data_IF_969422708788
#
_entry.id   IF_969422708788
#
_cell.length_a   1.000
_cell.length_b   1.000
_cell.length_c   1.000
_cell.angle_alpha   90.00
_cell.angle_beta   90.00
_cell.angle_gamma   90.00
#
_symmetry.space_group_name_H-M   'P 1'
#
loop_
_entity.id
_entity.type
_entity.pdbx_description
1 polymer ?
#
# COMPACT_ATOMS: atom_id res chain seq x y z
N UNK A 1 21.03 -17.59 3.15
CA UNK A 1 20.29 -17.29 2.16
C UNK A 1 18.48 -17.50 2.32
N UNK A 2 17.61 -17.06 1.92
CA UNK A 2 16.17 -16.31 2.16
C UNK A 2 15.03 -17.00 1.20
N UNK A 3 14.45 -17.42 1.15
CA UNK A 3 13.09 -17.33 -0.03
C UNK A 3 12.15 -16.98 0.44
N UNK A 4 11.16 -16.49 -0.84
CA UNK A 4 9.94 -15.43 -1.10
C UNK A 4 8.71 -16.82 -0.07
N UNK A 5 7.77 -16.16 0.86
CA UNK A 5 6.89 -17.36 1.32
C UNK A 5 6.01 -16.64 1.65
N UNK A 6 5.19 -16.90 2.68
CA UNK A 6 3.64 -16.44 3.70
C UNK A 6 3.28 -15.79 2.52
N UNK A 7 2.64 -14.74 3.33
CA UNK A 7 1.09 -14.24 2.08
C UNK A 7 1.43 -12.61 2.18
N UNK A 8 1.81 -11.89 0.96
CA UNK A 8 2.66 -10.74 1.46
C UNK A 8 1.45 -9.61 0.95
N UNK A 9 1.37 -8.74 1.82
CA UNK A 9 0.10 -7.70 1.65
C UNK A 9 -0.46 -7.03 -0.22
N UNK A 10 -1.19 -7.20 -0.40
CA UNK A 10 -2.24 -7.09 -1.74
C UNK A 10 -2.23 -5.63 -1.99
N UNK A 11 -1.13 -4.93 -1.59
CA UNK A 11 -0.94 -3.43 -1.60
C UNK A 11 -2.08 -3.19 -3.04
N UNK A 12 -1.19 -3.35 -4.34
CA UNK A 12 -1.76 -2.77 -5.34
C UNK A 12 -3.48 -3.14 -5.17
N UNK A 13 -4.14 -3.75 -4.76
CA UNK A 13 -5.60 -3.97 -4.52
C UNK A 13 -6.12 -3.04 -3.94
N UNK A 14 -5.30 -2.83 -2.61
CA UNK A 14 -5.55 -1.79 -1.93
C UNK A 14 -5.45 -0.37 -2.26
N UNK A 15 -4.66 0.16 -3.30
CA UNK A 15 -4.22 0.93 -3.83
C UNK A 15 -5.37 1.39 -5.02
N UNK A 16 -6.03 0.62 -5.71
CA UNK A 16 -7.26 0.46 -6.53
C UNK A 16 -8.28 0.84 -6.10
N UNK A 17 -8.82 0.09 -4.80
CA UNK A 17 -9.63 0.13 -4.25
C UNK A 17 -10.06 1.53 -3.80
N UNK A 18 -9.28 1.94 -2.83
CA UNK A 18 -8.97 3.49 -2.55
C UNK A 18 -9.26 4.21 -3.57
N UNK A 19 -8.62 4.28 -4.48
CA UNK A 19 -8.98 5.47 -5.52
C UNK A 19 -10.69 5.44 -6.02
N UNK A 20 -10.90 3.80 -6.40
CA UNK A 20 -12.23 4.01 -6.76
C UNK A 20 -13.27 4.66 -5.69
N UNK A 21 -12.91 3.98 -4.53
CA UNK A 21 -13.60 4.39 -3.45
C UNK A 21 -14.00 5.68 -2.74
N UNK A 22 -12.63 6.18 -2.46
CA UNK A 22 -12.41 7.75 -2.33
C UNK A 22 -12.69 8.71 -3.16
N UNK A 23 -12.27 8.38 -4.27
CA UNK A 23 -12.44 9.66 -5.39
C UNK A 23 -13.98 9.71 -6.19
N UNK A 24 -14.73 8.68 -5.45
CA UNK A 24 -16.40 8.70 -6.19
C UNK A 24 -16.89 9.71 -6.00
N UNK A 25 -16.68 10.52 -4.62
CA UNK A 25 -17.33 11.95 -4.34
C UNK A 25 -16.63 13.17 -5.58
N UNK A 26 -15.19 12.93 -5.91
CA UNK A 26 -14.82 14.12 -6.12
C UNK A 26 -14.97 14.33 -7.65
N UNK A 27 -16.20 14.36 -8.01
CA UNK A 27 -16.48 14.50 -9.82
C UNK A 27 -16.11 15.94 -9.94
N UNK A 28 -16.53 16.63 -9.74
CA UNK A 28 -16.73 18.25 -10.11
C UNK A 28 -15.21 18.52 -10.96
N UNK A 29 -15.31 19.96 -11.13
CA UNK A 29 -14.16 20.69 -11.92
C UNK A 29 -13.28 21.41 -10.93
N UNK A 30 -14.02 22.00 -9.75
CA UNK A 30 -12.95 23.45 -8.68
C UNK A 30 -12.23 22.99 -8.30
N UNK A 31 -11.25 23.79 -7.26
CA UNK A 31 -9.96 23.81 -7.11
C UNK A 31 -9.97 22.67 -6.24
N UNK A 32 -11.19 22.88 -5.37
CA UNK A 32 -11.08 21.81 -3.85
C UNK A 32 -10.83 20.18 -4.26
N UNK A 33 -11.52 20.05 -5.22
CA UNK A 33 -12.00 18.72 -5.69
C UNK A 33 -10.24 18.42 -6.21
N UNK A 34 -9.73 18.81 -7.14
CA UNK A 34 -8.48 18.72 -7.90
C UNK A 34 -7.08 18.92 -6.48
N UNK A 35 -7.87 19.40 -5.52
CA UNK A 35 -6.76 19.45 -4.67
C UNK A 35 -7.10 18.21 -3.64
N UNK A 36 -8.51 17.42 -3.27
CA UNK A 36 -8.69 16.56 -2.71
C UNK A 36 -7.85 15.04 -3.58
N UNK A 37 -8.20 15.01 -5.18
CA UNK A 37 -7.35 13.87 -5.83
C UNK A 37 -6.34 14.45 -5.83
N UNK A 38 -5.52 15.36 -5.57
CA UNK A 38 -3.90 15.14 -5.15
C UNK A 38 -3.76 15.23 -3.60
N UNK A 39 -4.58 15.29 -2.63
CA UNK A 39 -3.83 15.10 -1.57
C UNK A 39 -4.50 13.36 -1.26
N UNK A 40 -5.19 13.09 -2.14
CA UNK A 40 -6.06 11.25 -1.28
C UNK A 40 -4.76 10.29 -2.35
N UNK A 41 -4.15 10.65 -3.67
CA UNK A 41 -3.10 10.22 -4.60
C UNK A 41 -1.80 10.32 -3.59
N UNK A 42 -1.60 11.28 -3.01
CA UNK A 42 -0.48 11.14 -1.90
C UNK A 42 -0.32 10.26 -0.88
N UNK A 43 -1.55 10.15 -0.32
CA UNK A 43 -1.57 9.46 1.36
C UNK A 43 -1.79 7.75 0.68
N UNK A 44 -2.13 7.35 -0.78
CA UNK A 44 -1.98 6.21 -1.40
C UNK A 44 -0.39 6.10 -1.81
N UNK A 45 0.27 6.88 -2.50
CA UNK A 45 1.51 6.61 -2.82
C UNK A 45 2.25 6.56 -0.99
N UNK A 46 2.12 7.34 -0.19
CA UNK A 46 3.14 6.94 1.28
C UNK A 46 2.89 5.54 1.41
N UNK A 47 1.19 5.31 1.52
CA UNK A 47 1.00 4.21 2.43
C UNK A 47 2.01 2.49 1.34
N UNK A 48 2.53 2.95 0.10
CA UNK A 48 2.68 2.30 -0.93
C UNK A 48 4.41 2.48 -0.96
N UNK A 49 4.64 3.18 -0.30
CA UNK A 49 6.24 3.90 -0.36
C UNK A 49 6.68 2.89 0.86
N UNK A 50 5.59 2.90 2.10
CA UNK A 50 5.93 2.21 3.72
C UNK A 50 6.00 0.90 3.78
N UNK A 51 5.73 0.30 2.51
CA UNK A 51 5.69 -1.09 2.16
C UNK A 51 7.23 -1.83 2.48
N UNK A 52 7.07 -2.64 3.52
CA UNK A 52 8.72 -3.28 3.95
C UNK A 52 8.81 -5.06 3.49
N UNK A 53 9.92 -5.24 3.00
CA UNK A 53 9.95 -6.95 2.75
C UNK A 53 10.33 -7.22 4.68
N UNK A 54 9.09 -8.18 5.00
CA UNK A 54 9.18 -8.29 6.67
C UNK A 54 9.85 -9.98 6.67
N UNK A 55 10.77 -10.25 7.38
CA UNK A 55 11.41 -11.67 7.29
C UNK A 55 11.18 -12.74 8.59
N UNK A 56 10.60 -14.07 8.59
CA UNK A 56 10.68 -15.01 9.61
C UNK A 56 12.05 -15.78 10.01
N UNK A 57 12.80 -16.03 10.60
CA UNK A 57 13.54 -17.33 11.16
C UNK A 57 12.87 -19.03 11.16
N UNK A 58 13.28 -19.58 11.09
CA UNK A 58 12.51 -20.74 11.04
C UNK A 58 13.82 -21.87 11.23
N UNK A 59 15.10 -21.68 11.61
CA UNK A 59 16.11 -22.66 11.70
C UNK A 59 16.36 -23.10 13.11
N UNK A 60 17.12 -23.88 13.57
CA UNK A 60 17.03 -24.82 14.65
C UNK A 60 17.30 -23.80 15.61
N UNK A 61 16.00 -23.57 16.77
CA UNK A 61 16.01 -22.71 17.94
C UNK A 61 15.78 -21.74 17.59
N UNK A 62 15.05 -21.07 16.11
CA UNK A 62 14.73 -19.93 15.90
C UNK A 62 16.35 -19.19 14.91
N UNK A 63 17.09 -20.06 14.87
CA UNK A 63 18.09 -19.32 13.99
C UNK A 63 17.67 -18.78 12.61
N UNK A 64 18.41 -18.10 12.11
CA UNK A 64 18.53 -17.39 10.70
C UNK A 64 19.59 -17.25 9.58
N UNK A 65 20.68 -18.05 10.09
CA UNK A 65 21.29 -18.67 9.63
C UNK A 65 21.01 -19.21 7.91
#
# INVERSE_FOLDING_TARGET
DWEWGGCSDNIGYGFKFSREFVDTGERGRNLREKMNLHNNEAGRAHVSSEMRQECKCHGMSGSCT
#
